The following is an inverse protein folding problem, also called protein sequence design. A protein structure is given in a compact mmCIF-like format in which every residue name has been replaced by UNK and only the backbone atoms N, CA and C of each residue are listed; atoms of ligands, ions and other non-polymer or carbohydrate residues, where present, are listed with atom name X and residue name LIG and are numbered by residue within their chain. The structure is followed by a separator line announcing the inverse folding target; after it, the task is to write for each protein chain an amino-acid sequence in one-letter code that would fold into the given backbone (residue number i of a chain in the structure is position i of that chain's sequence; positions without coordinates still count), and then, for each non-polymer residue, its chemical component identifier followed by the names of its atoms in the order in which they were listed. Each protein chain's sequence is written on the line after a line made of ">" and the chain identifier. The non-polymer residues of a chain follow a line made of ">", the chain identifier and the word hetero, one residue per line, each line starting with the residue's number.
data_IF_763517305433
#
_entry.id   IF_763517305433
#
_cell.length_a   1.000
_cell.length_b   1.000
_cell.length_c   1.000
_cell.angle_alpha   90.00
_cell.angle_beta   90.00
_cell.angle_gamma   90.00
#
_symmetry.space_group_name_H-M   'P 1'
#
loop_
_entity.id
_entity.type
_entity.pdbx_description
1 polymer ?
#
# COMPACT_ATOMS: atom_id res chain seq x y z
N UNK A 1 17.88 12.60 -32.13
CA UNK A 1 16.84 11.79 -31.33
C UNK A 1 17.34 11.39 -29.65
N UNK A 2 16.18 12.28 -28.70
CA UNK A 2 16.94 12.54 -26.95
C UNK A 2 17.16 10.82 -26.91
N UNK A 3 18.46 11.69 -26.04
CA UNK A 3 19.04 10.53 -24.76
C UNK A 3 17.92 10.94 -23.96
N UNK A 4 17.71 9.39 -23.48
CA UNK A 4 16.63 8.86 -22.29
C UNK A 4 17.10 8.57 -21.14
N UNK A 5 17.44 10.21 -20.54
CA UNK A 5 17.77 9.82 -18.80
C UNK A 5 16.74 9.21 -18.14
N UNK A 6 17.23 8.16 -18.23
CA UNK A 6 16.91 7.11 -17.35
C UNK A 6 17.63 7.90 -15.94
N UNK A 7 16.82 8.30 -15.12
CA UNK A 7 17.57 8.66 -13.72
C UNK A 7 17.45 7.24 -13.18
N UNK A 8 18.88 6.74 -12.70
CA UNK A 8 18.31 5.16 -11.74
C UNK A 8 18.79 6.13 -11.00
N UNK A 9 17.28 6.64 -10.38
CA UNK A 9 17.12 5.93 -8.79
C UNK A 9 17.71 4.79 -7.92
N UNK A 10 18.90 5.12 -7.35
CA UNK A 10 18.81 3.67 -6.62
C UNK A 10 17.99 3.67 -5.60
N UNK A 11 17.29 2.51 -5.65
CA UNK A 11 16.07 2.11 -4.37
C UNK A 11 16.94 1.68 -3.46
N UNK A 12 16.94 2.34 -2.29
CA UNK A 12 18.00 1.20 -1.18
C UNK A 12 16.60 1.00 0.02
N UNK A 13 17.09 -0.03 0.59
CA UNK A 13 16.62 -0.97 1.64
C UNK A 13 16.75 -2.04 2.13
N UNK A 14 15.86 -2.62 2.84
CA UNK A 14 16.02 -3.87 3.43
C UNK A 14 15.70 -5.05 2.17
N UNK A 15 16.63 -6.12 2.26
CA UNK A 15 16.01 -6.99 1.01
C UNK A 15 15.04 -7.84 0.73
N UNK A 16 14.46 -8.07 1.87
CA UNK A 16 12.89 -8.16 1.42
C UNK A 16 12.28 -7.61 1.11
N UNK A 17 11.82 -6.00 1.78
CA UNK A 17 11.22 -4.88 1.28
C UNK A 17 11.48 -4.67 -0.37
N UNK A 18 12.90 -4.42 -0.79
CA UNK A 18 12.75 -4.26 -2.26
C UNK A 18 12.00 -5.19 -2.69
N UNK A 19 12.35 -6.82 -2.46
CA UNK A 19 11.55 -7.60 -3.38
C UNK A 19 10.02 -7.53 -3.44
N UNK A 20 9.80 -7.43 -2.47
CA UNK A 20 7.80 -6.53 -1.95
C UNK A 20 8.10 -5.77 -2.97
N UNK A 21 8.48 -4.78 -2.62
CA UNK A 21 7.99 -3.16 -4.02
C UNK A 21 8.22 -3.78 -5.07
N UNK A 22 9.16 -4.55 -5.62
CA UNK A 22 9.30 -4.80 -7.28
C UNK A 22 8.14 -5.72 -7.60
N UNK A 23 7.98 -7.11 -7.14
CA UNK A 23 6.60 -7.62 -7.34
C UNK A 23 5.79 -6.96 -6.84
N UNK A 24 5.22 -6.25 -6.10
CA UNK A 24 3.89 -5.00 -6.42
C UNK A 24 4.00 -4.54 -7.45
N UNK A 25 5.30 -3.93 -8.06
CA UNK A 25 5.02 -3.09 -9.25
C UNK A 25 4.71 -3.93 -10.50
N UNK A 26 5.84 -5.40 -10.34
CA UNK A 26 5.47 -6.68 -11.72
C UNK A 26 4.07 -6.93 -11.81
N UNK A 27 3.02 -6.81 -10.72
CA UNK A 27 2.03 -7.35 -10.36
C UNK A 27 1.17 -6.21 -10.77
N UNK A 28 1.23 -4.96 -10.53
CA UNK A 28 0.58 -3.96 -10.96
C UNK A 28 0.54 -4.23 -12.75
N UNK A 29 1.37 -3.86 -13.30
CA UNK A 29 2.27 -3.75 -15.07
C UNK A 29 1.02 -4.95 -15.54
N UNK A 30 1.28 -5.87 -14.97
CA UNK A 30 0.80 -7.39 -15.33
C UNK A 30 -1.31 -7.42 -15.11
N UNK A 31 -1.61 -6.11 -14.54
CA UNK A 31 -2.86 -6.59 -14.10
C UNK A 31 -3.29 -7.22 -13.39
N UNK A 32 -2.56 -7.94 -12.20
CA UNK A 32 -3.17 -8.66 -11.30
C UNK A 32 -3.14 -7.75 -9.87
N UNK A 33 -3.84 -6.87 -10.55
CA UNK A 33 -4.21 -5.43 -9.55
C UNK A 33 -4.47 -5.90 -7.73
N UNK A 34 -5.26 -7.41 -7.59
CA UNK A 34 -5.55 -7.88 -6.33
C UNK A 34 -4.02 -7.86 -5.40
N UNK A 35 -3.39 -8.72 -6.18
CA UNK A 35 -2.06 -8.75 -5.92
C UNK A 35 -0.96 -7.77 -5.39
N UNK A 36 -0.97 -6.87 -6.79
CA UNK A 36 -0.35 -5.47 -6.22
C UNK A 36 -1.01 -4.58 -4.77
N UNK A 37 -2.06 -4.26 -4.73
CA UNK A 37 -2.74 -3.93 -3.48
C UNK A 37 -2.07 -4.78 -3.00
N UNK A 38 -2.07 -6.02 -2.37
CA UNK A 38 -1.82 -6.92 -1.09
C UNK A 38 -0.55 -6.56 -0.86
N UNK A 39 0.45 -6.73 -1.88
CA UNK A 39 1.66 -6.44 -1.35
C UNK A 39 2.18 -5.34 -1.36
N UNK A 40 1.60 -4.07 -1.48
CA UNK A 40 1.67 -2.32 -1.05
C UNK A 40 1.30 -2.34 0.24
N UNK A 41 0.27 -2.70 0.88
CA UNK A 41 -0.06 -3.03 2.02
C UNK A 41 0.58 -3.78 2.87
N UNK A 42 1.28 -4.96 2.20
CA UNK A 42 2.06 -5.95 3.20
C UNK A 42 3.78 -4.66 3.51
N UNK A 43 3.88 -4.01 2.06
CA UNK A 43 5.25 -3.45 2.24
C UNK A 43 5.24 -2.21 3.41
N UNK A 44 3.86 -1.27 3.59
CA UNK A 44 3.42 -0.11 4.63
C UNK A 44 3.47 -0.58 5.64
N UNK A 45 2.93 -1.70 5.62
CA UNK A 45 2.83 -2.52 7.06
C UNK A 45 4.14 -3.00 7.56
N UNK A 46 5.01 -3.09 6.94
CA UNK A 46 6.73 -3.62 7.50
C UNK A 46 7.29 -2.37 7.93
N UNK A 47 6.96 -1.51 6.53
CA UNK A 47 8.18 -0.08 6.94
C UNK A 47 7.57 0.19 8.01
N UNK A 48 6.07 0.60 8.28
CA UNK A 48 5.90 1.27 9.77
C UNK A 48 6.19 0.72 10.78
N UNK A 49 5.81 -0.62 10.67
CA UNK A 49 6.46 -1.21 12.55
C UNK A 49 7.96 -1.49 12.54
N UNK A 50 8.52 -0.93 11.24
CA UNK A 50 9.99 -1.53 11.46
C UNK A 50 10.60 0.66 11.57
N UNK A 51 10.13 1.27 11.19
CA UNK A 51 10.01 2.78 12.18
C UNK A 51 9.34 3.49 13.14
N UNK A 52 8.45 2.67 13.78
CA UNK A 52 8.13 2.69 15.35
C UNK A 52 9.00 1.58 15.80
N UNK A 53 9.72 0.77 15.30
CA UNK A 53 10.94 -0.07 16.36
C UNK A 53 11.69 0.54 16.61
N UNK A 54 12.54 1.63 15.42
CA UNK A 54 13.75 2.29 15.28
C UNK A 54 13.26 3.24 16.41
N UNK A 55 12.10 4.04 16.63
CA UNK A 55 11.83 4.62 17.44
C UNK A 55 11.64 4.48 19.32
N UNK A 56 11.93 3.17 18.93
CA UNK A 56 11.65 2.63 20.57
C UNK A 56 10.27 1.62 20.83
N UNK A 57 9.73 2.11 20.18
CA UNK A 57 8.31 1.40 20.52
C UNK A 57 8.00 0.02 20.69
N UNK A 58 7.56 -0.69 21.73
CA UNK A 58 7.73 -2.14 21.78
C UNK A 58 6.31 -2.69 21.49
N UNK A 59 6.12 -4.11 20.51
CA UNK A 59 4.90 -4.50 20.70
C UNK A 59 3.70 -3.68 19.81
N UNK A 60 4.52 -2.72 19.18
CA UNK A 60 3.41 -1.84 18.67
C UNK A 60 3.48 -2.37 16.83
N UNK A 61 2.60 -3.43 15.86
CA UNK A 61 2.60 -3.76 15.11
C UNK A 61 1.85 -2.69 14.17
N UNK A 62 2.82 -2.06 13.39
CA UNK A 62 2.44 -0.89 12.31
C UNK A 62 0.68 -0.25 12.29
N UNK A 63 0.78 -0.03 14.00
CA UNK A 63 -0.24 0.68 14.51
C UNK A 63 -0.43 2.12 14.14
N UNK A 64 -1.15 2.50 13.60
CA UNK A 64 -1.61 3.78 12.70
C UNK A 64 -1.87 4.62 13.75
N UNK A 65 -2.96 4.26 14.53
CA UNK A 65 -2.61 5.40 16.22
C UNK A 65 -1.38 5.89 16.78
N UNK A 66 -0.83 4.87 16.89
CA UNK A 66 0.39 5.61 17.69
C UNK A 66 1.74 6.41 16.59
N UNK A 67 1.59 6.03 15.53
CA UNK A 67 1.93 6.94 14.72
C UNK A 67 1.40 8.04 14.31
N UNK A 68 0.31 8.02 14.13
CA UNK A 68 -0.26 9.82 14.25
C UNK A 68 0.30 10.45 15.57
N UNK A 69 -0.11 9.99 16.83
CA UNK A 69 -0.08 11.04 18.09
C UNK A 69 1.86 10.94 17.89
N UNK A 70 2.75 9.88 17.25
CA UNK A 70 4.29 10.48 17.27
C UNK A 70 4.46 10.73 15.65
N UNK A 71 3.74 11.40 15.44
CA UNK A 71 3.95 12.28 14.18
C UNK A 71 5.16 11.31 13.07
N UNK A 72 5.23 10.26 13.09
CA UNK A 72 5.72 9.47 12.48
C UNK A 72 5.82 9.64 11.04
N UNK A 73 4.56 9.74 10.33
CA UNK A 73 4.35 9.60 8.69
C UNK A 73 3.51 10.65 8.95
N UNK A 74 3.32 11.44 7.39
CA UNK A 74 2.44 12.57 7.05
C UNK A 74 1.12 11.45 7.24
N UNK A 75 0.00 12.46 7.76
CA UNK A 75 -1.50 11.92 7.77
C UNK A 75 -2.13 11.71 7.12
N UNK A 76 -1.70 12.25 5.48
CA UNK A 76 -2.24 11.43 4.46
C UNK A 76 -2.30 10.58 4.02
N UNK A 77 -0.70 10.12 4.07
CA UNK A 77 -0.19 8.94 3.63
C UNK A 77 -0.95 7.93 4.90
N UNK A 78 -0.76 7.58 6.16
CA UNK A 78 -1.69 7.18 6.88
C UNK A 78 -2.93 7.42 6.88
N UNK A 79 -3.53 8.07 6.68
CA UNK A 79 -5.02 7.72 6.28
C UNK A 79 -5.12 7.26 4.76
N UNK A 80 -4.30 7.31 3.97
CA UNK A 80 -4.45 6.50 2.69
C UNK A 80 -4.09 5.21 3.05
N UNK A 81 -3.10 4.86 3.63
CA UNK A 81 -3.00 2.90 3.86
C UNK A 81 -3.96 2.36 4.76
N UNK A 82 -4.72 3.40 5.81
CA UNK A 82 -5.91 2.54 6.68
C UNK A 82 -7.13 2.55 5.16
N UNK A 83 -7.63 3.33 4.55
CA UNK A 83 -8.48 3.04 3.75
C UNK A 83 -8.18 2.21 2.56
N UNK A 84 -6.73 1.99 2.33
CA UNK A 84 -6.63 0.57 1.40
C UNK A 84 -6.13 -0.47 2.05
N UNK A 85 -6.16 -0.84 3.27
CA UNK A 85 -6.13 -2.08 4.42
C UNK A 85 -7.57 -2.26 4.65
N UNK A 86 -8.32 -1.31 4.76
CA UNK A 86 -10.32 -1.37 4.39
C UNK A 86 -10.65 -2.04 3.14
N UNK A 87 -9.97 -1.77 2.16
CA UNK A 87 -10.20 -2.30 0.53
C UNK A 87 -9.26 -3.85 0.54
N UNK A 88 -8.27 -3.74 0.96
CA UNK A 88 -7.88 -4.99 1.02
C UNK A 88 -8.01 -6.16 2.17
N UNK A 89 -9.14 -5.72 2.98
CA UNK A 89 -9.83 -6.81 3.59
C UNK A 89 -10.62 -7.09 3.03
N UNK A 90 -11.65 -6.57 2.38
CA UNK A 90 -12.33 -7.26 1.46
C UNK A 90 -12.19 -8.22 0.67
N UNK A 91 -10.53 -8.13 0.17
CA UNK A 91 -10.18 -9.64 -0.85
C UNK A 91 -9.52 -10.60 -0.07
N UNK A 92 -9.15 -10.55 1.25
CA UNK A 92 -8.73 -11.38 1.88
C UNK A 92 -9.04 -12.03 2.78
N UNK A 93 -10.27 -11.15 3.38
CA UNK A 93 -11.34 -12.13 4.45
C UNK A 93 -12.26 -12.42 3.88
N UNK A 94 -13.11 -13.63 4.80
CA UNK A 94 -14.38 -13.31 4.40
C UNK A 94 -15.33 -12.68 5.25
N UNK A 95 -15.66 -11.73 4.73
CA UNK A 95 -16.62 -10.72 5.51
C UNK A 95 -17.98 -11.04 5.08
N UNK A 96 -18.96 -10.52 6.11
CA UNK A 96 -20.48 -10.71 5.56
C UNK A 96 -20.74 -10.43 4.13
N UNK A 97 -21.93 -10.94 3.73
CA UNK A 97 -22.28 -10.13 2.50
C UNK A 97 -22.49 -8.09 2.42
N UNK A 98 -23.08 -7.77 3.06
CA UNK A 98 -22.81 -6.33 3.78
C UNK A 98 -22.13 -5.75 3.61
N UNK A 99 -20.77 -6.59 3.71
CA UNK A 99 -20.01 -5.31 3.75
C UNK A 99 -19.35 -4.39 2.31
N UNK A 100 -19.27 -3.13 3.26
CA UNK A 100 -18.91 -2.10 1.97
C UNK A 100 -18.10 -2.42 1.38
N UNK A 101 -16.43 -3.06 2.11
CA UNK A 101 -15.29 -3.24 0.96
C UNK A 101 -15.14 -4.42 0.16
N UNK A 102 -16.25 -4.90 -0.35
CA UNK A 102 -16.35 -6.48 -0.94
C UNK A 102 -16.59 -5.83 -2.00
N UNK A 103 -15.82 -6.13 -3.06
CA UNK A 103 -16.12 -6.08 -4.36
C UNK A 103 -17.65 -5.51 -5.11
N UNK A 104 -18.46 -6.93 -4.78
CA UNK A 104 -19.51 -6.87 -5.92
C UNK A 104 -20.44 -5.63 -5.07
N UNK A 105 -20.49 -5.12 -3.67
CA UNK A 105 -21.50 -4.19 -2.80
C UNK A 105 -20.21 -2.82 -3.88
N UNK A 106 -19.50 -2.72 -4.34
CA UNK A 106 -18.74 -1.66 -4.55
C UNK A 106 -18.50 -1.26 -6.41
N UNK A 107 -18.65 -2.36 -6.98
CA UNK A 107 -19.33 -2.86 -8.54
C UNK A 107 -20.70 -2.05 -8.03
N UNK A 108 -21.67 -1.95 -7.43
CA UNK A 108 -22.92 -1.70 -7.36
C UNK A 108 -22.93 -0.32 -6.91
N UNK A 109 -22.21 0.30 -6.02
CA UNK A 109 -22.48 1.46 -5.29
C UNK A 109 -21.54 2.29 -6.67
N UNK A 110 -20.30 2.18 -7.46
CA UNK A 110 -19.90 2.72 -8.28
C UNK A 110 -20.72 3.00 -9.70
N UNK A 111 -21.03 2.05 -9.87
CA UNK A 111 -21.46 1.83 -11.50
C UNK A 111 -20.76 1.10 -12.46
N UNK A 112 -19.41 0.99 -12.11
CA UNK A 112 -18.27 0.41 -13.05
C UNK A 112 -18.11 -1.04 -13.14
N UNK A 113 -17.19 -1.02 -14.01
CA UNK A 113 -16.62 -2.02 -14.40
C UNK A 113 -15.48 -2.67 -13.28
N UNK A 114 -15.56 -3.91 -12.88
CA UNK A 114 -14.67 -4.64 -11.70
C UNK A 114 -13.59 -4.29 -11.76
N UNK A 115 -12.77 -4.76 -13.33
CA UNK A 115 -11.95 -4.56 -13.65
C UNK A 115 -11.13 -2.84 -13.36
N UNK A 116 -12.00 -1.81 -13.57
CA UNK A 116 -11.46 -0.54 -13.31
C UNK A 116 -11.43 -0.15 -12.11
N UNK A 117 -12.82 -0.68 -11.43
CA UNK A 117 -12.63 -0.83 -9.45
C UNK A 117 -11.09 -0.80 -8.87
N UNK A 118 -10.89 -2.43 -9.49
CA UNK A 118 -9.29 -2.74 -9.18
C UNK A 118 -8.28 -2.57 -9.58
N UNK A 119 -8.25 -1.55 -10.82
CA UNK A 119 -6.76 -0.87 -11.40
C UNK A 119 -7.20 0.03 -10.49
N UNK A 120 -8.01 1.14 -10.24
CA UNK A 120 -7.88 2.39 -9.57
C UNK A 120 -7.32 2.37 -7.82
N UNK A 121 -7.46 0.82 -7.12
CA UNK A 121 -7.17 0.37 -6.14
C UNK A 121 -5.71 0.34 -6.11
N UNK A 122 -5.71 -0.09 -7.01
CA UNK A 122 -4.09 -0.73 -7.23
C UNK A 122 -3.05 0.36 -7.69
N UNK A 123 -3.59 1.01 -8.55
CA UNK A 123 -2.88 2.79 -8.94
C UNK A 123 -2.57 3.38 -7.17
N UNK A 124 -3.64 3.59 -6.62
CA UNK A 124 -3.50 4.38 -5.41
C UNK A 124 -2.41 3.51 -4.27
N UNK A 125 -3.00 2.75 -4.52
CA UNK A 125 -1.44 1.15 -3.42
C UNK A 125 -0.54 1.73 -3.79
N UNK A 126 0.19 1.35 -5.37
CA UNK A 126 1.55 1.47 -5.57
C UNK A 126 1.75 3.02 -4.92
N UNK A 127 0.97 4.06 -5.60
CA UNK A 127 1.25 5.78 -4.89
C UNK A 127 1.33 5.38 -3.86
N UNK A 128 0.92 4.75 -2.69
CA UNK A 128 1.01 5.22 -1.29
C UNK A 128 2.35 4.11 -0.85
N UNK A 129 2.59 3.36 -1.49
CA UNK A 129 3.28 2.14 -1.34
C UNK A 129 5.04 3.09 -1.33
N UNK A 130 4.93 3.90 -2.78
CA UNK A 130 6.28 4.43 -2.54
C UNK A 130 6.32 5.59 -1.72
N UNK A 131 4.92 6.62 -1.65
CA UNK A 131 5.10 7.30 -0.61
C UNK A 131 5.70 7.16 0.56
N UNK A 132 5.72 5.88 1.44
CA UNK A 132 5.76 5.11 2.80
C UNK A 132 7.55 4.92 2.19
N UNK A 133 7.79 4.10 1.15
CA UNK A 133 9.30 4.04 0.63
C UNK A 133 9.88 5.53 0.71
N UNK A 134 9.42 6.57 -0.04
CA UNK A 134 10.37 7.76 0.30
C UNK A 134 10.36 8.21 1.45
N UNK A 135 9.74 8.11 2.24
CA UNK A 135 9.37 8.58 3.98
C UNK A 135 10.42 8.07 4.30
N UNK A 136 10.72 6.81 4.19
CA UNK A 136 11.73 6.12 5.00
C UNK A 136 13.23 6.26 4.49
N UNK A 137 13.80 6.99 3.43
CA UNK A 137 15.10 7.88 2.48
C UNK A 137 15.26 8.54 3.28
N UNK A 138 16.39 8.61 4.52
CA UNK A 138 16.65 9.58 5.31
C UNK A 138 18.54 10.28 3.92
#
# INVERSE_FOLDING_TARGET
>A
MSDVVVSSGAIMGPADSLWILEEARVCFVNGHFVAALVLCCAFADQVISDELRDRGFRNVSSDLAVCRENSVFDGGLLNEIEALRKIRRGYVHRLSDEHHSRLHNRIRARNLHPRRIMEDDAKRAIKCMYGFHRATLR
#
